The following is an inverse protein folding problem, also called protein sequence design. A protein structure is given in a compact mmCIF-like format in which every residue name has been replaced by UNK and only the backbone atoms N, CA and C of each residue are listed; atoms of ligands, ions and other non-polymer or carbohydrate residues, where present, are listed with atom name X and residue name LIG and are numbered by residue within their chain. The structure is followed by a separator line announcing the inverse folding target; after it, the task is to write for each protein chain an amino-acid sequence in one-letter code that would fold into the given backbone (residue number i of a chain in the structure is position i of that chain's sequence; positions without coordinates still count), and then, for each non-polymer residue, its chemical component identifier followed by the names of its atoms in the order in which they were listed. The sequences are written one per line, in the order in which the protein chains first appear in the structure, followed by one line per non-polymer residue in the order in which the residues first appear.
data_IF_407151104828
#
_entry.id   IF_407151104828
#
_cell.length_a   1.000
_cell.length_b   1.000
_cell.length_c   1.000
_cell.angle_alpha   90.00
_cell.angle_beta   90.00
_cell.angle_gamma   90.00
#
_symmetry.space_group_name_H-M   'P 1'
#
loop_
_entity.id
_entity.type
_entity.pdbx_description
1 polymer ?
#
# COMPACT_ATOMS: atom_id res chain seq x y z
N UNK A 1 -14.11 5.33 6.67
CA UNK A 1 -12.74 5.27 7.92
C UNK A 1 -12.82 4.04 7.78
N UNK A 2 -11.70 3.19 7.79
CA UNK A 2 -11.49 1.90 8.24
C UNK A 2 -10.16 1.89 8.72
N UNK A 3 -9.60 0.94 10.03
CA UNK A 3 -8.09 1.04 9.98
C UNK A 3 -7.74 -0.41 9.65
N UNK A 4 -6.28 -0.41 8.63
CA UNK A 4 -5.70 -1.04 8.17
C UNK A 4 -4.26 -1.68 9.61
N UNK A 5 -4.17 -2.72 9.36
CA UNK A 5 -2.93 -3.47 9.82
C UNK A 5 -1.78 -3.89 8.60
N UNK A 6 -0.63 -3.23 9.23
CA UNK A 6 0.75 -3.00 8.12
C UNK A 6 1.11 -4.68 7.87
N UNK A 7 1.25 -5.56 6.57
CA UNK A 7 1.96 -6.72 6.92
C UNK A 7 3.32 -6.42 6.03
N UNK A 8 3.64 -7.94 6.87
CA UNK A 8 5.11 -7.62 6.02
C UNK A 8 6.42 -6.70 6.16
N UNK A 9 5.83 -5.87 7.19
CA UNK A 9 6.64 -4.49 7.91
C UNK A 9 6.03 -2.92 6.99
N UNK A 10 4.79 -3.29 6.35
CA UNK A 10 4.44 -2.35 5.25
C UNK A 10 4.89 -2.13 3.77
N UNK A 11 5.73 -3.59 3.55
CA UNK A 11 7.07 -2.82 2.26
C UNK A 11 7.07 -1.49 2.20
N UNK A 12 7.41 -1.55 0.61
CA UNK A 12 8.12 0.02 0.34
C UNK A 12 6.98 1.49 0.38
N UNK A 13 6.11 1.06 0.24
CA UNK A 13 4.70 2.20 0.18
C UNK A 13 4.59 2.83 1.52
N UNK A 14 4.45 2.27 2.04
CA UNK A 14 4.41 2.05 3.68
C UNK A 14 5.34 2.34 5.06
N UNK A 15 6.97 2.28 4.38
CA UNK A 15 7.88 2.76 5.17
C UNK A 15 7.79 4.22 5.74
N UNK A 16 7.82 4.63 7.11
CA UNK A 16 7.69 5.31 7.39
C UNK A 16 6.88 6.08 8.41
N UNK A 17 5.53 4.98 8.05
CA UNK A 17 4.29 5.29 8.56
C UNK A 17 4.17 3.99 9.76
N UNK A 18 2.69 4.63 10.57
CA UNK A 18 2.07 3.96 11.44
C UNK A 18 1.91 2.34 11.37
N UNK A 19 2.27 1.09 12.02
CA UNK A 19 1.91 0.09 11.92
C UNK A 19 0.18 -0.63 11.90
N UNK A 20 -0.71 0.75 12.49
CA UNK A 20 -1.87 0.63 12.27
C UNK A 20 -2.18 2.33 11.97
N UNK A 21 -3.12 2.06 11.15
CA UNK A 21 -3.61 3.31 10.81
C UNK A 21 -5.43 3.39 9.75
N UNK A 22 -5.89 4.46 10.27
CA UNK A 22 -7.18 4.67 9.12
C UNK A 22 -7.05 5.30 8.14
N UNK A 23 -7.84 4.37 6.83
CA UNK A 23 -7.74 4.47 5.68
C UNK A 23 -9.27 5.02 4.80
N UNK A 24 -9.33 5.81 4.04
CA UNK A 24 -10.50 5.74 3.14
C UNK A 24 -10.69 4.51 1.88
N UNK A 25 -12.34 3.83 2.41
CA UNK A 25 -12.11 2.83 1.68
C UNK A 25 -13.55 3.34 0.71
N UNK A 26 -13.60 3.26 -0.54
CA UNK A 26 -15.05 3.20 -1.22
C UNK A 26 -14.91 2.04 -2.40
N UNK A 27 -14.99 0.97 -1.98
CA UNK A 27 -14.99 -0.44 -3.47
C UNK A 27 -16.37 -1.38 -2.68
N UNK A 28 -16.74 -2.25 -3.60
CA UNK A 28 -17.60 -3.20 -3.48
C UNK A 28 -17.16 -4.44 -3.64
N UNK A 29 -16.33 -4.71 -4.49
CA UNK A 29 -15.39 -5.67 -4.54
C UNK A 29 -13.95 -5.50 -3.91
N UNK A 30 -13.63 -6.61 -3.35
CA UNK A 30 -12.30 -6.67 -3.21
C UNK A 30 -11.08 -8.23 -3.85
N UNK A 31 -9.79 -8.29 -3.32
CA UNK A 31 -9.23 -9.17 -3.98
C UNK A 31 -8.67 -10.00 -2.88
N UNK A 32 -9.69 -11.38 -3.20
CA UNK A 32 -9.65 -12.26 -2.25
C UNK A 32 -8.21 -13.19 -2.21
N UNK A 33 -7.78 -12.85 -3.71
CA UNK A 33 -6.08 -13.68 -3.54
C UNK A 33 -4.78 -12.82 -4.15
N UNK A 34 -3.61 -12.65 -3.86
CA UNK A 34 -2.60 -11.87 -4.46
C UNK A 34 -1.94 -12.45 -5.35
N UNK A 35 -1.72 -12.04 -6.96
CA UNK A 35 -1.33 -12.45 -7.87
C UNK A 35 0.35 -13.03 -7.05
N UNK A 36 0.67 -14.54 -8.16
CA UNK A 36 2.01 -15.02 -8.47
C UNK A 36 3.32 -14.05 -8.46
N UNK A 37 3.90 -13.87 -6.94
CA UNK A 37 5.04 -12.89 -7.16
C UNK A 37 4.68 -11.73 -6.03
N UNK A 38 3.40 -11.41 -5.61
CA UNK A 38 3.10 -10.76 -4.34
C UNK A 38 2.70 -11.20 -3.20
N UNK A 39 2.72 -10.09 -2.92
CA UNK A 39 2.26 -10.31 -0.97
C UNK A 39 2.01 -9.57 -0.80
N UNK A 40 1.13 -9.15 1.07
CA UNK A 40 0.08 -8.39 1.06
C UNK A 40 0.89 -7.64 2.16
N UNK A 41 1.06 -6.64 2.05
CA UNK A 41 1.27 -5.09 3.06
C UNK A 41 0.35 -4.48 3.61
N UNK A 42 -0.61 -4.67 3.89
CA UNK A 42 -1.76 -4.09 4.56
C UNK A 42 -3.19 -5.03 4.58
N UNK A 43 -3.66 -5.21 5.62
CA UNK A 43 -5.43 -5.75 5.56
C UNK A 43 -5.97 -5.29 6.77
N UNK A 44 -7.11 -5.49 6.60
CA UNK A 44 -7.91 -5.38 7.87
C UNK A 44 -9.13 -6.42 7.60
N UNK A 45 -9.78 -6.27 9.54
CA UNK A 45 -10.78 -7.20 9.51
C UNK A 45 -11.94 -7.73 8.85
N UNK A 46 -12.30 -7.13 7.89
CA UNK A 46 -12.76 -7.09 6.43
C UNK A 46 -12.33 -7.56 5.46
N UNK A 47 -11.18 -7.16 5.15
CA UNK A 47 -10.55 -7.29 4.07
C UNK A 47 -8.93 -7.65 3.59
N UNK A 48 -8.87 -8.96 3.79
CA UNK A 48 -7.63 -9.36 3.87
C UNK A 48 -6.70 -8.78 2.61
N UNK A 49 -7.00 -8.15 1.52
CA UNK A 49 -6.00 -7.27 0.42
C UNK A 49 -6.40 -5.93 0.56
N UNK A 50 -6.09 -5.35 1.77
CA UNK A 50 -5.98 -3.81 1.86
C UNK A 50 -4.64 -3.10 0.86
N UNK A 51 -3.23 -3.93 0.92
CA UNK A 51 -2.28 -3.25 0.17
C UNK A 51 -1.47 -4.28 -0.33
N UNK A 52 -0.75 -4.85 -1.53
CA UNK A 52 0.01 -5.47 -1.99
C UNK A 52 1.25 -4.78 -2.73
N UNK A 53 2.28 -6.06 -2.95
CA UNK A 53 3.30 -5.23 -3.73
C UNK A 53 3.90 -6.38 -4.19
N UNK A 54 4.64 -6.24 -5.57
CA UNK A 54 5.39 -7.52 -5.79
C UNK A 54 7.06 -7.78 -5.16
N UNK A 55 7.66 -8.53 -5.36
CA UNK A 55 8.74 -9.16 -5.03
C UNK A 55 10.23 -7.90 -5.46
N UNK A 56 9.95 -7.81 -7.24
CA UNK A 56 10.65 -6.74 -7.48
C UNK A 56 10.36 -5.22 -7.08
N UNK A 57 9.11 -5.19 -6.33
CA UNK A 57 8.76 -3.71 -5.31
C UNK A 57 8.43 -2.63 -6.30
N UNK A 58 8.41 -2.83 -7.70
CA UNK A 58 7.88 -2.02 -8.53
C UNK A 58 6.43 -1.70 -8.81
N UNK A 59 5.78 -2.60 -8.70
CA UNK A 59 4.15 -2.87 -8.20
C UNK A 59 3.63 -2.58 -7.35
N UNK A 60 2.54 -2.21 -7.44
CA UNK A 60 1.95 -1.94 -6.25
C UNK A 60 0.40 -1.55 -6.20
N UNK A 61 -0.40 -2.06 -5.14
CA UNK A 61 -1.83 -2.66 -5.21
C UNK A 61 -2.10 -1.52 -3.89
N UNK A 62 -3.38 -0.80 -3.37
CA UNK A 62 -3.94 -0.37 -2.43
C UNK A 62 -5.57 -0.14 -2.90
N UNK A 63 -6.28 -0.96 -2.14
CA UNK A 63 -7.51 -0.66 -2.25
C UNK A 63 -8.26 0.05 -1.53
N UNK A 64 -7.74 1.03 -0.75
CA UNK A 64 -8.35 2.71 -0.39
C UNK A 64 -7.62 3.63 -0.68
N UNK A 65 -7.98 4.51 -0.78
CA UNK A 65 -8.27 6.08 -1.19
C UNK A 65 -6.92 6.41 -0.45
N UNK A 66 -5.35 6.45 -1.02
CA UNK A 66 -4.13 7.05 -0.23
C UNK A 66 -4.54 8.68 -0.30
N UNK A 67 -5.60 9.45 -1.80
CA UNK A 67 -5.37 10.69 -1.76
C UNK A 67 -6.54 11.62 -1.01
N UNK A 68 -7.89 11.00 -0.44
CA UNK A 68 -8.42 11.83 0.66
C UNK A 68 -8.05 11.41 2.07
N UNK A 69 -8.06 13.08 1.81
CA UNK A 69 -7.40 13.83 3.76
C UNK A 69 -7.72 12.66 4.84
N UNK A 70 -8.86 12.26 4.86
CA UNK A 70 -9.10 11.24 5.71
C UNK A 70 -8.37 9.86 5.71
N UNK A 71 -7.90 9.53 5.06
CA UNK A 71 -6.19 8.39 4.91
C UNK A 71 -5.10 9.03 6.15
N UNK A 72 -5.24 8.49 6.73
CA UNK A 72 -3.52 8.57 7.47
C UNK A 72 -2.20 8.57 6.37
N UNK A 73 -1.40 9.31 6.58
CA UNK A 73 -0.32 9.00 6.17
C UNK A 73 -0.24 8.99 4.50
N UNK A 74 -1.43 9.15 3.71
CA UNK A 74 -1.52 9.05 2.20
C UNK A 74 -0.58 10.28 1.64
N UNK A 75 -0.38 10.94 2.02
CA UNK A 75 0.83 12.05 1.71
C UNK A 75 2.38 11.16 1.65
N UNK A 76 2.96 10.64 2.44
CA UNK A 76 3.48 10.18 2.82
C UNK A 76 4.00 8.34 1.93
N UNK A 77 2.58 8.31 2.14
CA UNK A 77 2.78 6.77 0.70
C UNK A 77 2.80 7.38 -0.96
N UNK A 78 2.07 8.88 -0.98
CA UNK A 78 2.86 8.98 -2.18
C UNK A 78 4.45 9.66 -1.68
N UNK A 79 4.69 10.11 -1.38
CA UNK A 79 6.15 10.56 -1.38
C UNK A 79 7.42 9.28 -1.34
N UNK A 80 6.93 8.16 -0.83
CA UNK A 80 7.36 6.80 -1.24
C UNK A 80 7.18 6.43 -2.33
N UNK A 81 6.22 6.45 -2.85
CA UNK A 81 5.74 5.93 -4.58
C UNK A 81 6.97 6.93 -5.67
N UNK A 82 6.74 8.17 -5.07
CA UNK A 82 7.76 8.54 -6.27
C UNK A 82 9.35 8.68 -5.60
N UNK A 83 9.96 8.55 -4.74
CA UNK A 83 11.02 8.21 -4.51
C UNK A 83 11.36 6.73 -4.98
N UNK A 84 10.47 5.74 -4.92
CA UNK A 84 10.53 4.43 -5.90
C UNK A 84 10.51 4.28 -7.07
N UNK A 85 9.86 5.36 -8.03
CA UNK A 85 9.88 6.09 -9.14
C UNK A 85 10.82 6.58 -9.98
N UNK A 86 12.23 7.23 -8.94
CA UNK A 86 13.37 7.83 -8.97
C UNK A 86 14.09 7.11 -8.92
N UNK A 87 13.63 6.37 -7.96
CA UNK A 87 15.13 4.85 -7.79
C UNK A 87 15.27 4.35 -9.00
N UNK A 88 14.32 3.68 -9.75
CA UNK A 88 14.00 2.68 -10.78
C UNK A 88 14.48 3.49 -12.17
N UNK A 89 14.01 5.02 -12.30
CA UNK A 89 14.73 5.84 -13.29
C UNK A 89 16.30 6.13 -13.05
N UNK A 90 16.98 6.29 -12.12
CA UNK A 90 18.12 5.93 -12.08
C UNK A 90 19.25 4.91 -12.13
N UNK A 91 18.38 3.83 -12.02
CA UNK A 91 18.95 2.57 -11.66
C UNK A 91 19.05 1.68 -13.69
N UNK A 92 18.06 2.31 -14.76
CA UNK A 92 18.27 2.58 -16.22
C UNK A 92 19.80 2.92 -16.66
N UNK A 93 20.50 3.49 -15.68
CA UNK A 93 22.01 3.62 -16.52
C UNK A 93 22.84 2.67 -16.25
#
# INVERSE_FOLDING_TARGET
AMEIELQNQGGKIFQNTAPRQTVWESHNDEVHEVPDGFFITASSPSCKVQGMENEAGDRFGLQFHPEVNDSEFGKEMFENFVEICRISRDSKV
#
